data_IF_055394828752
#
_entry.id   IF_055394828752
#
_cell.length_a   1.000
_cell.length_b   1.000
_cell.length_c   1.000
_cell.angle_alpha   90.00
_cell.angle_beta   90.00
_cell.angle_gamma   90.00
#
_symmetry.space_group_name_H-M   'P 1'
#
loop_
_entity.id
_entity.type
_entity.pdbx_description
1 polymer ?
#
# COMPACT_ATOMS: atom_id res chain seq x y z
N UNK A 1 5.52 -18.18 -11.11
CA UNK A 1 6.08 -16.69 -11.13
C UNK A 1 5.37 -16.48 -9.88
N UNK A 2 6.37 -15.65 -8.66
CA UNK A 2 5.54 -15.03 -7.73
C UNK A 2 4.96 -13.36 -8.21
N UNK A 3 3.65 -13.37 -7.62
CA UNK A 3 2.27 -12.53 -8.00
C UNK A 3 2.87 -11.30 -7.31
N UNK A 4 3.78 -10.36 -7.00
CA UNK A 4 4.21 -9.36 -6.79
C UNK A 4 3.15 -8.56 -7.33
N UNK A 5 2.20 -7.67 -6.46
CA UNK A 5 1.59 -6.86 -6.51
C UNK A 5 2.51 -5.02 -6.02
N UNK A 6 1.56 -4.35 -6.24
CA UNK A 6 2.72 -3.32 -5.87
C UNK A 6 1.70 -2.21 -5.50
N UNK A 7 1.69 -1.74 -4.47
CA UNK A 7 0.73 -0.68 -3.45
C UNK A 7 1.12 0.37 -3.31
N UNK A 8 0.21 1.54 -3.20
CA UNK A 8 0.50 3.21 -3.62
C UNK A 8 0.21 3.49 -2.25
N UNK A 9 0.71 4.43 -1.29
CA UNK A 9 0.68 5.07 -0.51
C UNK A 9 -0.13 5.89 -0.60
N UNK A 10 -1.45 5.90 -0.12
CA UNK A 10 -2.63 6.95 -0.14
C UNK A 10 -2.56 8.03 1.12
N UNK A 11 -2.33 9.33 0.76
CA UNK A 11 -2.48 10.35 1.91
C UNK A 11 -3.53 11.46 0.92
N UNK A 12 -4.28 12.07 2.67
CA UNK A 12 -4.86 13.01 2.00
C UNK A 12 -6.03 12.92 0.68
N UNK A 13 -6.33 11.82 0.28
CA UNK A 13 -7.25 11.22 -0.72
C UNK A 13 -6.25 11.44 -2.30
N UNK A 14 -5.30 11.48 -2.08
CA UNK A 14 -4.06 11.29 -3.21
C UNK A 14 -3.44 10.47 -3.03
N UNK A 15 -2.81 9.87 -3.92
CA UNK A 15 -1.39 8.56 -4.19
C UNK A 15 -0.43 9.48 -4.20
N UNK A 16 0.69 9.20 -3.39
CA UNK A 16 2.21 9.17 -3.05
C UNK A 16 3.00 8.73 -4.29
N UNK A 17 4.19 9.44 -4.05
CA UNK A 17 5.56 8.59 -4.62
C UNK A 17 5.52 7.54 -4.10
N UNK A 18 5.29 7.02 -2.94
CA UNK A 18 5.73 5.77 -2.43
C UNK A 18 4.63 4.43 -2.76
N UNK A 19 5.66 3.65 -3.21
CA UNK A 19 5.16 2.40 -3.74
C UNK A 19 6.05 1.16 -2.84
N UNK A 20 5.18 0.36 -2.58
CA UNK A 20 5.43 -1.13 -1.85
C UNK A 20 5.02 -2.29 -2.59
N UNK A 21 6.31 -2.91 -2.75
CA UNK A 21 5.57 -4.52 -3.20
C UNK A 21 5.60 -5.50 -2.48
N UNK A 22 4.50 -6.53 -2.58
CA UNK A 22 4.53 -7.51 -1.71
C UNK A 22 2.90 -8.44 -2.56
N UNK A 23 3.02 -9.67 -1.86
CA UNK A 23 2.46 -10.55 -2.72
C UNK A 23 0.75 -10.33 -1.60
N UNK A 24 0.53 -9.95 -0.59
CA UNK A 24 -0.49 -9.27 0.11
C UNK A 24 -0.68 -8.29 0.61
N UNK A 25 -1.79 -7.28 0.59
CA UNK A 25 -1.68 -6.01 1.33
C UNK A 25 -1.62 -5.93 2.59
N UNK A 26 -1.50 -6.90 3.70
CA UNK A 26 -0.55 -6.31 5.07
C UNK A 26 0.45 -5.93 4.72
N UNK A 27 1.38 -6.66 3.93
CA UNK A 27 2.98 -7.15 4.02
C UNK A 27 3.16 -5.59 3.20
N UNK A 28 2.34 -5.26 2.23
CA UNK A 28 2.63 -4.16 1.96
C UNK A 28 2.21 -2.84 3.11
N UNK A 29 1.12 -2.57 3.75
CA UNK A 29 0.91 -2.43 5.16
C UNK A 29 2.24 -2.38 6.53
N UNK A 30 2.49 -3.39 7.02
CA UNK A 30 3.50 -3.72 7.70
C UNK A 30 4.80 -2.74 6.97
N UNK A 31 5.48 -2.73 5.71
CA UNK A 31 5.97 -1.89 5.21
C UNK A 31 6.32 -0.45 5.57
N UNK A 32 4.90 -0.17 5.35
CA UNK A 32 4.70 0.93 5.19
C UNK A 32 4.59 2.18 6.62
N UNK A 33 4.36 1.00 8.04
CA UNK A 33 4.28 0.58 9.03
C UNK A 33 5.29 1.11 9.47
N UNK A 34 6.89 0.36 9.28
CA UNK A 34 8.29 0.34 9.45
C UNK A 34 8.77 1.66 8.82
N UNK A 35 8.19 2.54 8.21
CA UNK A 35 8.71 3.79 7.60
C UNK A 35 7.86 4.84 8.19
N UNK A 36 7.09 4.77 9.61
CA UNK A 36 6.62 5.51 10.12
C UNK A 36 5.22 6.00 10.25
N UNK A 37 4.71 5.44 9.27
CA UNK A 37 3.29 5.84 8.41
C UNK A 37 1.79 5.04 9.60
N UNK A 38 1.58 5.73 10.41
CA UNK A 38 0.62 5.68 11.21
C UNK A 38 -1.28 5.12 10.79
N UNK A 39 -1.27 6.01 9.58
CA UNK A 39 -2.69 6.39 8.82
C UNK A 39 -2.12 5.41 7.80
N UNK A 40 -2.73 3.99 7.45
CA UNK A 40 -2.05 3.22 6.15
C UNK A 40 -3.40 3.30 5.19
N UNK A 41 -3.25 3.77 3.82
CA UNK A 41 -4.13 3.87 3.52
C UNK A 41 -3.18 3.19 1.94
N UNK A 42 -3.95 2.19 1.46
CA UNK A 42 -2.76 1.34 0.11
C UNK A 42 -3.51 1.11 -1.05
N UNK A 43 -4.05 1.65 -2.18
CA UNK A 43 -4.32 1.49 -3.34
C UNK A 43 -2.85 0.20 -4.35
N UNK A 44 -4.21 -1.00 -4.88
CA UNK A 44 -3.11 -1.96 -5.98
C UNK A 44 -3.00 -1.28 -7.02
N UNK A 45 -1.95 -1.08 -7.42
CA UNK A 45 -2.03 -0.67 -8.80
C UNK A 45 -2.60 -1.68 -10.20
N UNK A 46 -3.20 -0.83 -10.99
CA UNK A 46 -3.90 -2.18 -12.01
C UNK A 46 -5.02 -2.49 -11.43
N UNK A 47 -5.83 -1.89 -10.39
CA UNK A 47 -7.17 -2.33 -9.94
C UNK A 47 -7.56 -1.21 -9.24
N UNK A 48 -9.21 -1.02 -8.78
CA UNK A 48 -9.33 0.34 -8.23
C UNK A 48 -9.37 0.02 -6.68
N UNK A 49 -8.64 -0.93 -6.33
CA UNK A 49 -9.10 -1.23 -4.91
C UNK A 49 -8.52 -0.77 -3.80
N UNK A 50 -8.80 -0.11 -3.11
CA UNK A 50 -8.00 0.40 -1.75
C UNK A 50 -8.22 -0.50 -0.83
N UNK A 51 -6.99 -0.44 0.14
CA UNK A 51 -7.02 -1.20 1.42
C UNK A 51 -6.56 -0.41 2.52
N UNK A 52 -7.25 0.36 3.63
CA UNK A 52 -7.71 0.26 4.58
C UNK A 52 -7.23 0.12 6.08
N UNK A 53 -5.97 0.57 6.41
CA UNK A 53 -5.30 -0.28 7.98
C UNK A 53 -4.77 0.75 8.66
N UNK A 54 -6.03 0.52 10.11
CA UNK A 54 -5.75 1.24 11.40
C UNK A 54 -5.11 0.63 12.29
#
# INVERSE_FOLDING_TARGET
MSDKKYFVLMQNGKDTSQVFASKQPRGAALKAATRGHTNIRLRERGTKRVHVFT
#
